data_IF_358370394553
#
_entry.id   IF_358370394553
#
_cell.length_a   1.000
_cell.length_b   1.000
_cell.length_c   1.000
_cell.angle_alpha   90.00
_cell.angle_beta   90.00
_cell.angle_gamma   90.00
#
_symmetry.space_group_name_H-M   'P 1'
#
loop_
_entity.id
_entity.type
_entity.pdbx_description
1 polymer ?
#
# COMPACT_ATOMS: atom_id res chain seq x y z
N UNK A 1 -22.63 -32.42 4.49
CA UNK A 1 -21.50 -31.58 5.29
C UNK A 1 -22.25 -30.09 4.65
N UNK A 2 -22.75 -29.36 5.69
CA UNK A 2 -23.57 -28.21 5.02
C UNK A 2 -22.62 -27.16 5.41
N UNK A 3 -22.91 -26.28 4.25
CA UNK A 3 -21.47 -24.70 4.32
C UNK A 3 -22.41 -24.47 5.90
N UNK A 4 -21.20 -23.71 6.44
CA UNK A 4 -21.24 -23.08 7.48
C UNK A 4 -21.98 -21.26 7.32
N UNK A 5 -23.07 -20.93 8.54
CA UNK A 5 -23.83 -20.06 8.23
C UNK A 5 -22.54 -18.63 7.66
N UNK A 6 -21.60 -18.65 8.05
CA UNK A 6 -20.48 -17.99 7.32
C UNK A 6 -20.17 -17.92 5.90
N UNK A 7 -20.44 -18.82 5.84
CA UNK A 7 -19.78 -19.62 4.06
C UNK A 7 -21.21 -19.41 3.21
N UNK A 8 -22.48 -19.27 3.75
CA UNK A 8 -23.42 -19.18 3.28
C UNK A 8 -23.45 -17.24 2.93
N UNK A 9 -23.03 -16.45 4.21
CA UNK A 9 -22.69 -15.31 4.00
C UNK A 9 -21.76 -14.61 2.96
N UNK A 10 -20.70 -15.87 2.78
CA UNK A 10 -19.90 -15.59 1.87
C UNK A 10 -20.25 -15.88 0.28
N UNK A 11 -21.23 -16.62 0.35
CA UNK A 11 -21.93 -16.91 -1.40
C UNK A 11 -22.66 -15.76 -1.76
N UNK A 12 -23.37 -15.20 -0.84
CA UNK A 12 -24.52 -14.10 -1.27
C UNK A 12 -23.58 -12.60 -1.79
N UNK A 13 -22.50 -12.52 -0.93
CA UNK A 13 -21.54 -11.24 -1.26
C UNK A 13 -20.86 -11.52 -2.49
N UNK A 14 -20.59 -12.53 -3.21
CA UNK A 14 -19.88 -12.89 -4.09
C UNK A 14 -20.90 -12.90 -4.92
N UNK A 15 -21.99 -13.32 -4.96
CA UNK A 15 -23.39 -13.62 -6.41
C UNK A 15 -23.38 -12.38 -7.13
N UNK A 16 -22.83 -11.01 -6.47
CA UNK A 16 -23.53 -9.24 -7.23
C UNK A 16 -21.93 -8.99 -8.18
N UNK A 17 -20.68 -9.60 -8.09
CA UNK A 17 -19.54 -9.22 -8.47
C UNK A 17 -19.65 -8.88 -10.00
N UNK A 18 -20.47 -8.26 -11.15
CA UNK A 18 -19.35 -7.96 -12.18
C UNK A 18 -19.10 -6.25 -12.59
N UNK A 19 -18.31 -5.58 -12.51
CA UNK A 19 -18.32 -3.94 -12.82
C UNK A 19 -18.18 -3.30 -12.17
N UNK A 20 -17.98 -3.43 -10.86
CA UNK A 20 -17.26 -1.91 -10.11
C UNK A 20 -16.58 -2.15 -8.86
N UNK A 21 -15.88 -0.90 -8.20
CA UNK A 21 -14.63 -0.72 -7.60
C UNK A 21 -15.48 -1.22 -6.01
N UNK A 22 -16.74 -1.76 -6.22
CA UNK A 22 -17.64 -2.29 -4.96
C UNK A 22 -17.08 -3.51 -4.91
N UNK A 23 -16.35 -4.81 -5.62
CA UNK A 23 -15.78 -5.68 -5.12
C UNK A 23 -14.72 -5.42 -4.36
N UNK A 24 -13.65 -4.58 -4.73
CA UNK A 24 -12.82 -4.20 -3.47
C UNK A 24 -13.31 -3.73 -2.86
N UNK A 25 -14.47 -3.17 -2.66
CA UNK A 25 -14.69 -2.65 -1.12
C UNK A 25 -15.43 -3.82 -0.36
N UNK A 26 -16.30 -5.06 -0.68
CA UNK A 26 -16.29 -6.28 -0.50
C UNK A 26 -15.06 -7.06 0.32
N UNK A 27 -14.47 -7.23 -0.58
CA UNK A 27 -12.73 -7.88 -0.28
C UNK A 27 -12.34 -7.10 1.20
N UNK A 28 -11.96 -5.74 1.10
CA UNK A 28 -12.00 -5.03 2.04
C UNK A 28 -12.98 -4.81 3.49
N UNK A 29 -14.30 -5.28 2.65
CA UNK A 29 -15.27 -5.09 4.17
C UNK A 29 -15.01 -6.66 4.38
N UNK A 30 -14.54 -8.02 4.07
CA UNK A 30 -14.54 -9.39 4.59
C UNK A 30 -13.06 -9.36 4.80
N UNK A 31 -12.02 -8.62 4.39
CA UNK A 31 -10.43 -8.45 5.32
C UNK A 31 -10.99 -7.94 6.65
N UNK A 32 -11.89 -6.66 6.39
CA UNK A 32 -12.23 -5.97 7.35
C UNK A 32 -12.87 -6.36 8.85
N UNK A 33 -14.39 -7.61 8.28
CA UNK A 33 -15.18 -8.59 9.14
C UNK A 33 -14.20 -8.88 10.34
N UNK A 34 -12.92 -9.53 9.36
CA UNK A 34 -11.40 -10.34 10.49
C UNK A 34 -10.57 -9.32 11.55
N UNK A 35 -10.48 -8.38 10.91
CA UNK A 35 -9.60 -7.32 11.55
C UNK A 35 -11.18 -5.71 12.36
N UNK A 36 -12.18 -5.97 12.04
CA UNK A 36 -13.02 -5.37 13.06
C UNK A 36 -14.29 -6.34 14.25
N UNK A 37 -13.72 -7.67 14.60
CA UNK A 37 -14.15 -8.86 15.31
C UNK A 37 -12.83 -9.22 15.85
N UNK A 38 -13.35 -9.00 17.57
CA UNK A 38 -12.74 -9.51 18.25
C UNK A 38 -13.47 -10.88 18.04
N UNK A 39 -12.69 -12.28 18.77
CA UNK A 39 -12.60 -13.57 18.70
C UNK A 39 -13.86 -14.10 19.58
N UNK A 40 -13.90 -12.99 20.37
CA UNK A 40 -14.89 -13.57 21.67
C UNK A 40 -16.29 -12.66 21.66
N UNK A 41 -17.16 -12.40 20.50
CA UNK A 41 -18.46 -12.47 19.67
C UNK A 41 -19.12 -13.22 19.59
N UNK A 42 -20.04 -13.18 21.28
CA UNK A 42 -20.82 -14.41 22.18
C UNK A 42 -22.46 -13.96 21.27
N UNK A 43 -22.60 -14.57 20.94
CA UNK A 43 -24.97 -15.00 20.71
C UNK A 43 -25.66 -15.43 21.98
N UNK A 44 -26.46 -14.80 22.25
CA UNK A 44 -27.33 -15.56 23.50
C UNK A 44 -28.37 -14.46 23.56
N UNK A 45 -30.11 -15.32 23.84
CA UNK A 45 -31.10 -14.77 24.09
C UNK A 45 -31.58 -13.90 23.20
N UNK A 46 -31.22 -13.67 21.59
CA UNK A 46 -31.63 -13.36 20.73
C UNK A 46 -30.81 -12.05 20.33
N UNK A 47 -29.60 -11.46 21.08
CA UNK A 47 -28.69 -10.69 20.78
C UNK A 47 -27.36 -10.70 20.30
N UNK A 48 -26.86 -9.53 19.83
CA UNK A 48 -25.57 -10.44 19.73
C UNK A 48 -24.68 -9.48 21.42
N UNK A 49 -23.92 -10.21 22.30
CA UNK A 49 -23.41 -9.77 23.16
C UNK A 49 -21.86 -9.60 22.99
N UNK A 50 -21.65 -7.84 22.15
CA UNK A 50 -20.14 -7.76 22.14
C UNK A 50 -19.60 -7.40 23.02
N UNK A 51 -18.07 -7.56 22.93
CA UNK A 51 -17.01 -6.97 24.19
C UNK A 51 -17.56 -5.50 23.87
N UNK A 52 -16.79 -5.31 25.37
CA UNK A 52 -17.03 -3.71 25.64
C UNK A 52 -15.59 -2.81 24.71
N UNK A 53 -14.74 -3.58 24.63
CA UNK A 53 -13.17 -3.12 24.36
C UNK A 53 -13.41 -3.52 22.79
N UNK A 54 -14.48 -2.53 21.90
CA UNK A 54 -14.57 -2.33 20.19
C UNK A 54 -13.11 -2.27 19.92
N UNK A 55 -11.95 -3.03 19.93
CA UNK A 55 -11.11 -2.58 19.50
C UNK A 55 -11.15 -2.45 17.56
N UNK A 56 -11.96 -1.82 16.60
CA UNK A 56 -11.65 -1.51 15.24
C UNK A 56 -10.66 -1.27 14.99
N UNK A 57 -10.39 -2.16 14.14
CA UNK A 57 -8.59 -1.71 13.72
C UNK A 57 -9.30 -1.28 11.77
N UNK A 58 -8.10 -0.43 11.83
CA UNK A 58 -8.29 0.02 9.99
C UNK A 58 -7.03 -0.77 9.51
N UNK A 59 -7.83 -0.90 8.23
CA UNK A 59 -6.94 -1.25 7.46
C UNK A 59 -5.93 -1.11 5.99
N UNK A 60 -4.83 -1.17 5.89
CA UNK A 60 -3.89 -0.75 4.80
C UNK A 60 -3.84 -1.72 4.24
N UNK A 61 -4.11 -1.80 2.62
CA UNK A 61 -3.50 -2.67 1.62
C UNK A 61 -2.42 -2.12 0.36
N UNK A 62 -2.03 -2.54 0.80
CA UNK A 62 -0.97 -1.93 -0.65
C UNK A 62 -0.33 -3.20 -2.07
N UNK A 63 -1.26 -2.88 -2.63
CA UNK A 63 -1.49 -3.86 -4.08
C UNK A 63 -0.58 -3.23 -5.01
N UNK A 64 -0.11 -4.53 -6.37
CA UNK A 64 0.28 -3.54 -7.08
C UNK A 64 0.36 -2.85 -8.32
N UNK A 65 -1.29 -2.38 -8.29
CA UNK A 65 -1.89 -1.38 -9.17
C UNK A 65 -2.23 -0.24 -8.04
N UNK A 66 -3.03 -0.78 -6.80
CA UNK A 66 -3.75 0.41 -5.96
C UNK A 66 -2.97 0.18 -4.84
N UNK A 67 -3.35 1.18 -3.70
CA UNK A 67 -3.30 1.35 -2.22
C UNK A 67 -4.68 1.72 -1.88
N UNK A 68 -5.27 1.46 -0.42
CA UNK A 68 -6.25 1.67 -0.30
C UNK A 68 -5.64 1.39 1.42
N UNK A 69 -7.01 2.63 1.84
CA UNK A 69 -7.10 3.20 3.39
C UNK A 69 -8.42 2.58 3.81
N UNK A 70 -8.51 2.07 5.11
CA UNK A 70 -10.23 2.03 5.69
C UNK A 70 -10.01 1.99 7.64
N UNK A 71 -10.59 3.27 8.14
CA UNK A 71 -10.74 3.20 9.52
C UNK A 71 -11.94 3.80 10.12
N UNK A 72 -12.18 3.21 11.10
CA UNK A 72 -13.47 4.27 11.59
C UNK A 72 -12.67 5.50 12.43
N UNK A 73 -13.11 6.86 11.77
CA UNK A 73 -12.65 8.53 12.10
C UNK A 73 -13.28 8.26 13.74
N UNK A 74 -12.63 9.38 14.99
CA UNK A 74 -12.99 9.48 15.87
C UNK A 74 -14.11 10.71 15.37
N UNK A 75 -14.17 11.67 14.50
CA UNK A 75 -15.04 12.78 14.06
C UNK A 75 -15.95 12.56 13.05
N UNK A 76 -17.06 13.14 12.85
CA UNK A 76 -17.58 13.06 11.01
C UNK A 76 -16.94 12.81 9.99
N UNK A 77 -17.36 11.62 8.84
CA UNK A 77 -16.76 11.89 7.72
C UNK A 77 -17.44 12.85 6.65
N UNK A 78 -16.85 14.20 6.53
CA UNK A 78 -17.18 15.15 5.53
C UNK A 78 -17.32 14.61 4.21
N UNK A 79 -16.92 13.72 3.38
CA UNK A 79 -16.97 13.58 2.09
C UNK A 79 -17.49 12.48 2.16
N UNK A 80 -19.02 12.14 1.51
CA UNK A 80 -20.02 11.17 1.51
C UNK A 80 -19.50 10.24 1.05
N UNK A 81 -18.83 10.96 -0.04
CA UNK A 81 -18.45 9.58 -1.30
C UNK A 81 -17.46 8.46 -0.66
N UNK A 82 -16.90 9.26 0.14
CA UNK A 82 -15.40 8.29 0.93
C UNK A 82 -15.97 7.23 2.51
N UNK A 83 -17.54 7.65 2.41
CA UNK A 83 -18.41 6.81 3.70
C UNK A 83 -19.09 5.80 2.66
N UNK A 84 -19.05 4.80 3.86
CA UNK A 84 -19.49 3.50 3.94
C UNK A 84 -20.04 2.93 4.92
N UNK A 85 -21.13 2.92 4.73
CA UNK A 85 -22.69 2.68 6.08
C UNK A 85 -22.73 1.07 6.03
N UNK A 86 -22.43 0.53 7.13
CA UNK A 86 -22.60 -0.72 6.88
C UNK A 86 -23.77 -1.23 8.50
N UNK A 87 -24.28 -2.16 9.17
CA UNK A 87 -25.17 -2.76 10.00
C UNK A 87 -24.13 -4.25 10.13
N UNK A 88 -23.57 -4.48 11.07
CA UNK A 88 -22.80 -5.99 11.65
C UNK A 88 -22.79 -6.01 12.84
N UNK A 89 -23.56 -7.09 13.34
CA UNK A 89 -23.89 -7.90 14.87
C UNK A 89 -25.12 -6.86 15.61
N UNK A 90 -25.62 -6.44 14.44
CA UNK A 90 -26.66 -5.26 15.02
C UNK A 90 -26.55 -3.79 15.49
N UNK A 91 -25.10 -3.56 15.08
CA UNK A 91 -24.49 -2.23 15.14
C UNK A 91 -24.08 -1.42 13.70
N UNK A 92 -24.19 -0.25 13.98
CA UNK A 92 -24.33 0.45 12.52
C UNK A 92 -22.60 0.99 12.24
N UNK A 93 -21.62 0.70 11.43
CA UNK A 93 -20.69 1.25 11.17
C UNK A 93 -20.97 2.16 10.43
N UNK A 94 -19.70 3.29 10.71
CA UNK A 94 -19.60 4.55 9.06
C UNK A 94 -17.86 4.65 9.39
N UNK A 95 -17.58 3.78 8.55
CA UNK A 95 -16.02 3.85 8.13
C UNK A 95 -15.73 4.77 7.03
N UNK A 96 -14.59 5.64 6.95
CA UNK A 96 -13.95 6.05 5.83
C UNK A 96 -12.96 4.95 5.00
N UNK A 97 -13.30 4.81 3.77
CA UNK A 97 -12.80 4.37 2.75
C UNK A 97 -11.80 4.58 1.54
N UNK A 98 -10.75 4.51 1.32
CA UNK A 98 -10.50 5.15 0.16
C UNK A 98 -9.26 4.26 -1.10
N UNK A 99 -9.42 4.30 -1.93
CA UNK A 99 -8.67 3.58 -2.89
C UNK A 99 -7.90 4.12 -3.90
N UNK A 100 -5.96 4.51 -4.08
CA UNK A 100 -5.58 5.45 -4.85
C UNK A 100 -5.38 4.52 -6.01
N UNK A 101 -5.91 4.15 -7.07
CA UNK A 101 -5.22 3.86 -7.99
C UNK A 101 -4.26 4.37 -8.87
N UNK A 102 -2.86 3.42 -9.33
CA UNK A 102 -1.74 4.15 -9.36
C UNK A 102 -0.83 4.41 -8.81
N UNK A 103 -1.62 4.11 -7.34
CA UNK A 103 -0.17 4.46 -6.27
C UNK A 103 -0.22 2.57 -5.77
N UNK A 104 -0.26 1.44 -6.18
CA UNK A 104 0.34 0.59 -6.22
C UNK A 104 1.68 0.18 -6.08
N UNK A 105 2.48 -0.60 -5.66
CA UNK A 105 3.68 -1.10 -5.34
C UNK A 105 4.52 -0.57 -7.02
N UNK A 106 3.79 -1.32 -7.79
CA UNK A 106 4.06 -2.24 -9.22
C UNK A 106 3.82 -0.34 -10.07
N UNK A 107 2.82 -0.18 -9.61
CA UNK A 107 2.45 1.22 -10.53
C UNK A 107 3.36 2.30 -10.59
N UNK A 108 4.12 2.58 -9.07
CA UNK A 108 4.67 3.73 -8.50
C UNK A 108 6.22 3.49 -9.16
N UNK A 109 6.36 2.32 -9.12
CA UNK A 109 7.78 1.99 -9.36
C UNK A 109 7.71 2.31 -11.06
N UNK A 110 6.99 1.97 -12.05
CA UNK A 110 6.79 2.49 -13.59
C UNK A 110 6.80 3.52 -13.60
N UNK A 111 6.27 4.40 -12.84
CA UNK A 111 6.04 5.92 -13.14
C UNK A 111 7.05 6.54 -12.65
N UNK A 112 8.22 6.19 -11.14
CA UNK A 112 9.55 6.78 -11.18
C UNK A 112 9.59 6.57 -12.50
N UNK A 113 10.32 5.40 -12.98
CA UNK A 113 11.05 4.95 -13.99
C UNK A 113 10.69 5.71 -15.40
N UNK A 114 9.37 6.20 -15.59
CA UNK A 114 9.09 7.34 -16.66
C UNK A 114 9.65 8.28 -16.10
N UNK A 115 8.95 8.88 -14.90
CA UNK A 115 10.06 10.51 -14.76
C UNK A 115 10.75 10.67 -15.05
N UNK A 116 11.79 9.14 -14.52
CA UNK A 116 13.29 9.80 -14.35
C UNK A 116 13.56 9.85 -16.00
N UNK A 117 13.38 8.74 -16.80
CA UNK A 117 13.87 8.63 -18.37
C UNK A 117 13.19 10.05 -18.73
N UNK A 118 12.25 10.61 -18.68
CA UNK A 118 11.34 11.99 -19.30
C UNK A 118 12.35 13.00 -18.99
N UNK A 119 13.01 12.62 -17.85
CA UNK A 119 14.18 14.03 -17.38
C UNK A 119 15.24 13.59 -17.78
N UNK A 120 15.66 12.86 -18.34
CA UNK A 120 17.22 12.50 -18.94
C UNK A 120 17.39 12.65 -20.40
N UNK A 121 18.40 13.11 -20.67
CA UNK A 121 18.66 13.57 -22.37
C UNK A 121 19.80 12.94 -23.23
N UNK A 122 20.10 11.53 -22.29
CA UNK A 122 20.47 10.54 -22.76
C UNK A 122 19.68 8.90 -22.76
N UNK A 123 19.96 7.99 -23.65
CA UNK A 123 19.33 6.64 -23.33
C UNK A 123 20.20 6.23 -21.76
N UNK A 124 20.42 6.89 -21.12
CA UNK A 124 21.04 6.39 -19.80
C UNK A 124 20.50 6.91 -18.57
N UNK A 125 19.83 6.41 -17.47
CA UNK A 125 18.85 7.07 -16.55
C UNK A 125 19.73 6.91 -15.12
N UNK A 126 20.23 7.74 -14.51
CA UNK A 126 20.46 7.36 -12.60
C UNK A 126 18.92 7.33 -12.26
N UNK A 127 19.23 6.02 -11.27
CA UNK A 127 17.92 5.82 -10.74
C UNK A 127 18.31 6.00 -9.15
N UNK A 128 17.93 6.90 -8.58
CA UNK A 128 18.55 7.19 -7.23
C UNK A 128 17.86 5.55 -6.09
N UNK A 129 16.88 5.20 -6.37
CA UNK A 129 16.27 4.27 -5.77
C UNK A 129 16.74 2.61 -5.55
N UNK A 130 18.22 2.82 -7.14
CA UNK A 130 18.56 1.18 -7.27
C UNK A 130 19.64 1.43 -6.59
N UNK A 131 20.46 0.41 -5.87
CA UNK A 131 21.89 0.50 -5.15
C UNK A 131 22.77 0.92 -6.20
N UNK A 132 23.55 1.61 -6.01
CA UNK A 132 24.69 1.86 -6.32
C UNK A 132 25.47 0.87 -6.86
N UNK A 133 26.34 1.00 -8.11
CA UNK A 133 26.58 -0.12 -9.04
C UNK A 133 25.67 -1.49 -9.84
N UNK A 134 24.23 -0.80 -9.41
CA UNK A 134 23.03 -1.42 -10.09
C UNK A 134 23.66 -1.06 -11.64
N UNK A 135 23.69 -2.10 -12.82
CA UNK A 135 23.12 -1.47 -14.29
C UNK A 135 22.55 -2.71 -14.77
N UNK A 136 21.15 -2.18 -15.71
CA UNK A 136 20.22 -2.89 -16.34
C UNK A 136 19.58 -2.34 -17.49
N UNK A 137 19.64 -3.00 -18.48
CA UNK A 137 18.77 -2.16 -19.97
C UNK A 137 17.15 -2.66 -19.58
N UNK A 138 16.82 -1.67 -19.82
CA UNK A 138 15.47 -2.04 -19.28
C UNK A 138 14.46 -1.27 -21.12
N UNK A 139 13.43 -2.22 -21.35
CA UNK A 139 12.61 -1.95 -22.35
C UNK A 139 11.59 -0.91 -21.57
N UNK A 140 11.39 0.39 -22.68
CA UNK A 140 10.60 1.21 -22.58
C UNK A 140 8.70 0.97 -22.62
N UNK A 141 8.96 0.06 -23.33
CA UNK A 141 7.70 -0.38 -23.96
C UNK A 141 6.48 -0.90 -23.09
N UNK A 142 6.86 -1.88 -22.30
CA UNK A 142 5.83 -2.13 -20.75
C UNK A 142 5.91 -1.17 -19.76
N UNK A 143 6.68 -0.14 -19.59
CA UNK A 143 6.33 1.18 -18.85
C UNK A 143 5.14 1.86 -19.56
N UNK A 144 5.58 2.25 -20.79
CA UNK A 144 4.61 3.23 -21.62
C UNK A 144 3.09 2.53 -21.73
N UNK A 145 2.98 1.59 -21.82
CA UNK A 145 2.09 0.54 -22.06
C UNK A 145 0.88 0.37 -20.30
N UNK A 146 1.77 0.97 -19.49
CA UNK A 146 0.60 1.19 -18.13
C UNK A 146 0.05 2.32 -18.37
N UNK A 147 -1.68 2.03 -18.09
CA UNK A 147 -2.63 3.43 -17.95
C UNK A 147 -2.42 4.49 -16.90
N UNK A 148 -0.98 4.12 -16.24
CA UNK A 148 -0.64 4.91 -14.93
C UNK A 148 0.38 5.88 -15.52
N UNK A 149 1.08 5.69 -16.62
CA UNK A 149 1.98 6.51 -17.44
C UNK A 149 1.30 7.69 -18.30
N UNK A 150 1.65 9.26 -18.26
CA UNK A 150 1.42 9.99 -19.11
C UNK A 150 2.56 10.27 -19.74
N UNK A 151 2.08 9.97 -21.12
CA UNK A 151 3.26 10.30 -22.47
C UNK A 151 2.89 11.42 -22.58
N UNK A 152 4.29 12.44 -22.65
CA UNK A 152 4.26 13.73 -23.32
C UNK A 152 5.23 13.08 -24.96
N UNK A 153 4.50 13.37 -26.09
CA UNK A 153 4.31 12.89 -27.62
C UNK A 153 6.02 12.70 -27.84
N UNK A 154 7.21 12.96 -27.37
CA UNK A 154 8.28 13.37 -27.60
C UNK A 154 9.56 12.04 -27.63
N UNK A 155 8.73 11.30 -26.51
CA UNK A 155 9.63 9.75 -26.64
C UNK A 155 9.51 8.80 -27.80
N UNK A 156 10.62 8.18 -28.10
CA UNK A 156 10.83 7.32 -28.79
C UNK A 156 10.57 5.75 -28.12
N UNK A 157 9.85 5.25 -27.85
CA UNK A 157 9.01 4.52 -26.88
C UNK A 157 9.67 2.75 -27.43
N UNK A 158 10.11 2.94 -28.08
CA UNK A 158 11.13 1.54 -28.50
C UNK A 158 12.45 1.65 -28.00
N UNK A 159 13.32 2.57 -27.94
CA UNK A 159 14.35 2.32 -27.03
C UNK A 159 14.38 1.64 -25.87
N UNK A 160 15.67 1.02 -25.96
CA UNK A 160 16.02 0.15 -24.45
C UNK A 160 16.35 1.25 -23.70
N UNK A 161 16.28 1.69 -22.69
CA UNK A 161 17.12 2.60 -21.52
C UNK A 161 17.98 1.73 -20.71
N UNK A 162 19.38 2.33 -20.49
CA UNK A 162 20.51 2.09 -19.91
C UNK A 162 20.33 2.39 -18.10
N UNK A 163 19.52 1.43 -17.13
CA UNK A 163 19.42 2.62 -15.90
C UNK A 163 20.37 2.38 -15.01
N UNK A 164 21.22 3.29 -14.15
CA UNK A 164 22.37 2.85 -13.40
C UNK A 164 21.62 3.33 -12.29
N UNK A 165 22.39 2.47 -10.93
CA UNK A 165 21.94 2.87 -9.39
C UNK A 165 22.77 3.46 -8.89
N UNK A 166 22.26 4.77 -8.58
CA UNK A 166 22.96 5.53 -7.85
C UNK A 166 23.22 5.17 -5.74
N UNK A 167 22.01 4.33 -5.68
CA UNK A 167 22.24 4.34 -3.98
C UNK A 167 22.00 5.29 -3.35
N UNK A 168 21.35 6.58 -3.72
CA UNK A 168 21.15 7.57 -2.55
C UNK A 168 19.50 7.69 -2.27
N UNK A 169 19.19 7.48 -1.21
CA UNK A 169 18.02 7.47 -0.66
C UNK A 169 17.02 8.70 -0.30
N UNK A 170 18.14 9.66 -0.19
CA UNK A 170 17.68 11.29 -0.23
C UNK A 170 16.83 11.47 -1.50
N UNK A 171 17.62 11.08 -2.53
CA UNK A 171 17.27 11.94 -4.08
C UNK A 171 15.80 10.81 -4.24
N UNK A 172 16.12 9.74 -3.38
CA UNK A 172 14.78 8.58 -3.96
C UNK A 172 13.94 9.16 -3.34
N UNK A 173 13.39 9.43 -2.10
CA UNK A 173 12.72 10.05 -1.53
C UNK A 173 12.25 11.38 -2.52
N UNK A 174 12.99 12.41 -2.82
CA UNK A 174 12.30 13.38 -3.47
C UNK A 174 11.75 13.07 -4.74
N UNK A 175 12.56 11.81 -5.51
CA UNK A 175 12.04 11.59 -6.68
C UNK A 175 10.46 10.78 -6.78
N UNK A 176 10.40 10.11 -5.27
CA UNK A 176 9.20 9.28 -5.10
C UNK A 176 7.90 10.36 -4.63
N UNK A 177 8.47 11.54 -3.54
CA UNK A 177 7.42 12.70 -3.77
C UNK A 177 7.09 13.31 -4.43
N UNK A 178 7.69 13.32 -6.03
CA UNK A 178 7.53 14.11 -6.72
C UNK A 178 6.22 13.30 -7.61
N UNK A 179 5.75 12.30 -7.16
CA UNK A 179 4.59 11.58 -7.94
C UNK A 179 3.23 11.88 -7.10
N UNK A 180 3.27 12.30 -6.05
CA UNK A 180 2.47 12.90 -5.19
C UNK A 180 1.90 14.46 -5.27
N UNK A 181 0.82 14.82 -5.19
CA UNK A 181 0.81 16.17 -5.25
C UNK A 181 0.01 16.21 -3.65
N UNK A 182 0.79 16.81 -2.67
CA UNK A 182 0.72 17.40 -1.51
C UNK A 182 -0.19 18.95 -1.30
N UNK A 183 0.40 19.82 -2.49
CA UNK A 183 0.11 21.06 -2.40
C UNK A 183 -1.37 21.10 -2.49
N UNK A 184 -2.22 20.38 -3.04
CA UNK A 184 -3.64 20.53 -3.47
C UNK A 184 -4.56 20.28 -1.86
N UNK A 185 -3.50 19.88 -0.58
CA UNK A 185 -4.02 19.40 0.71
C UNK A 185 -4.25 20.70 1.19
N UNK A 186 -3.72 21.97 1.21
CA UNK A 186 -3.25 23.05 2.27
C UNK A 186 -3.72 23.36 3.57
N UNK A 187 -5.78 23.40 2.95
CA UNK A 187 -6.25 23.54 3.99
C UNK A 187 -7.33 22.92 4.36
N UNK A 188 -7.59 21.52 4.22
CA UNK A 188 -8.20 20.93 4.66
C UNK A 188 -7.76 19.43 5.38
N UNK A 189 -8.71 18.82 5.78
CA UNK A 189 -8.00 17.24 6.06
C UNK A 189 -7.93 16.46 5.02
N UNK A 190 -6.68 15.94 4.33
CA UNK A 190 -6.53 15.21 3.21
C UNK A 190 -5.28 14.42 3.30
N UNK A 191 -5.42 13.50 2.35
CA UNK A 191 -3.87 12.69 2.33
C UNK A 191 -2.91 13.29 0.91
N UNK A 192 -3.11 13.07 -0.08
CA UNK A 192 -2.23 13.45 -1.26
C UNK A 192 -3.78 13.90 -2.26
N UNK A 193 -2.93 14.54 -3.34
CA UNK A 193 -4.03 14.94 -4.67
C UNK A 193 -5.64 15.41 -5.13
N UNK A 194 -5.53 16.14 -3.52
CA UNK A 194 -6.70 16.90 -3.17
C UNK A 194 -7.99 15.63 -2.92
N UNK A 195 -7.59 14.35 -2.14
CA UNK A 195 -8.38 13.23 -1.57
C UNK A 195 -8.51 13.75 -0.17
N UNK A 196 -9.54 14.07 0.10
CA UNK A 196 -10.70 14.39 1.78
C UNK A 196 -9.93 12.90 2.20
N UNK A 197 -9.17 13.07 3.63
CA UNK A 197 -9.34 11.67 4.39
C UNK A 197 -9.13 12.27 5.94
N UNK A 198 -10.26 12.13 6.60
CA UNK A 198 -10.04 12.17 8.23
C UNK A 198 -8.31 12.12 8.79
N UNK A 199 -8.44 12.64 9.99
CA UNK A 199 -7.30 12.18 10.84
C UNK A 199 -6.96 10.34 11.06
N UNK A 200 -5.96 9.88 11.03
CA UNK A 200 -5.71 8.58 10.98
C UNK A 200 -6.24 8.30 12.87
N UNK A 201 -6.82 7.44 13.32
CA UNK A 201 -6.71 6.77 14.75
C UNK A 201 -7.21 5.23 14.62
N UNK A 202 -6.73 5.24 15.68
CA UNK A 202 -7.22 3.79 16.33
C UNK A 202 -5.62 2.91 15.91
N UNK A 203 -5.81 1.63 15.69
CA UNK A 203 -4.66 0.32 15.33
C UNK A 203 -5.21 0.29 14.48
N UNK A 204 -3.92 -0.39 13.41
CA UNK A 204 -4.23 -0.37 11.94
C UNK A 204 -3.06 -1.56 11.46
N UNK A 205 -3.83 -2.14 10.62
CA UNK A 205 -2.88 -3.46 10.00
C UNK A 205 -2.66 -3.51 8.08
N UNK A 206 -1.64 -3.38 8.30
CA UNK A 206 -1.18 -3.29 7.00
C UNK A 206 -0.54 -4.69 6.50
N UNK A 207 -0.80 -4.92 5.39
CA UNK A 207 -1.00 -6.38 4.96
C UNK A 207 -0.23 -5.80 2.97
N UNK A 208 -0.51 -7.01 2.33
CA UNK A 208 0.12 -6.83 1.15
C UNK A 208 1.82 -6.82 0.97
N UNK A 209 1.91 -6.08 -0.27
CA UNK A 209 3.34 -5.19 -0.32
C UNK A 209 3.87 -4.66 1.20
N UNK A 210 2.50 -3.88 2.09
CA UNK A 210 3.29 -2.95 3.26
C UNK A 210 4.18 -4.71 3.74
N UNK A 211 3.67 -5.15 4.18
CA UNK A 211 4.13 -6.60 5.08
C UNK A 211 5.46 -7.25 4.28
N UNK A 212 5.02 -7.77 2.97
CA UNK A 212 5.85 -7.94 1.93
C UNK A 212 7.93 -7.53 2.14
N UNK A 213 7.46 -6.16 1.91
CA UNK A 213 8.64 -5.08 1.82
C UNK A 213 9.13 -5.27 3.29
N UNK A 214 8.41 -4.80 4.33
CA UNK A 214 9.11 -4.72 5.30
C UNK A 214 9.56 -6.05 5.91
N UNK A 215 9.05 -7.63 6.07
CA UNK A 215 9.17 -8.45 6.19
C UNK A 215 10.43 -8.69 5.70
N UNK A 216 10.84 -8.55 4.41
CA UNK A 216 12.05 -8.30 3.80
C UNK A 216 13.29 -7.84 4.65
N UNK A 217 12.99 -6.87 5.02
CA UNK A 217 13.82 -5.97 5.43
C UNK A 217 13.86 -5.79 7.11
N UNK A 218 13.22 -7.15 7.46
CA UNK A 218 13.19 -7.24 8.96
C UNK A 218 12.33 -5.95 9.94
N UNK A 219 11.40 -5.81 9.52
CA UNK A 219 10.86 -4.69 9.90
C UNK A 219 9.51 -4.72 10.33
N UNK A 220 8.77 -5.85 10.70
CA UNK A 220 7.63 -6.34 10.78
C UNK A 220 7.23 -7.02 12.68
N UNK A 221 8.53 -6.26 13.21
CA UNK A 221 8.33 -6.47 14.96
C UNK A 221 8.11 -5.02 15.61
N UNK A 222 7.41 -4.12 14.83
CA UNK A 222 6.96 -2.68 15.45
C UNK A 222 7.96 -2.32 15.57
N UNK A 223 9.13 -2.05 15.25
CA UNK A 223 10.21 -1.25 15.63
C UNK A 223 9.95 -0.03 15.28
N UNK A 224 10.38 1.36 16.32
CA UNK A 224 10.34 2.75 16.26
C UNK A 224 10.32 3.20 15.02
N UNK A 225 10.07 4.03 14.55
CA UNK A 225 10.00 4.73 13.56
C UNK A 225 11.41 5.29 12.58
N UNK A 226 12.18 5.73 13.86
CA UNK A 226 13.61 6.31 13.58
C UNK A 226 14.66 5.03 12.79
N UNK A 227 14.20 3.68 13.42
CA UNK A 227 15.27 2.65 13.49
C UNK A 227 14.98 2.31 12.37
N UNK A 228 13.06 1.75 11.54
CA UNK A 228 12.55 1.80 10.54
C UNK A 228 13.44 2.86 9.14
N UNK A 229 13.53 3.52 9.79
CA UNK A 229 13.90 4.81 8.23
C UNK A 229 15.50 4.50 8.38
N UNK A 230 16.76 4.52 9.93
CA UNK A 230 17.44 3.89 9.45
C UNK A 230 17.91 2.39 8.57
N UNK A 231 17.23 1.80 8.87
CA UNK A 231 17.17 0.43 8.69
C UNK A 231 17.38 0.46 6.71
N UNK A 232 15.95 1.08 6.47
CA UNK A 232 15.67 1.75 5.20
C UNK A 232 16.71 2.56 4.45
N UNK A 233 17.22 3.61 4.57
CA UNK A 233 18.25 4.27 4.46
C UNK A 233 19.52 3.62 4.42
N UNK A 234 20.02 2.73 5.24
CA UNK A 234 20.99 1.83 5.17
C UNK A 234 20.78 0.71 3.87
N UNK A 235 20.19 0.11 3.51
CA UNK A 235 20.07 -1.15 3.10
C UNK A 235 20.00 -0.13 1.43
N UNK A 236 19.38 1.13 1.24
CA UNK A 236 19.25 1.54 -0.05
C UNK A 236 20.70 2.23 -0.33
N UNK A 237 21.68 2.43 0.27
CA UNK A 237 23.08 2.67 0.63
C UNK A 237 24.05 1.67 0.35
N UNK A 238 23.44 0.29 0.44
CA UNK A 238 24.25 -0.59 0.59
C UNK A 238 24.33 -1.05 -1.42
N UNK A 239 25.59 -1.25 -1.82
CA UNK A 239 26.26 -1.78 -3.03
C UNK A 239 25.32 -2.75 -3.64
N UNK A 240 25.23 -2.90 -4.86
CA UNK A 240 24.49 -3.77 -5.60
C UNK A 240 25.20 -5.31 -5.29
N UNK A 241 26.29 -4.91 -5.53
CA UNK A 241 27.02 -6.69 -5.42
C UNK A 241 27.18 -6.94 -4.03
N UNK A 242 26.89 -6.18 -2.62
CA UNK A 242 26.89 -7.02 -1.76
C UNK A 242 25.82 -7.57 -1.28
N UNK A 243 24.80 -6.98 -1.64
CA UNK A 243 23.13 -6.94 -2.24
C UNK A 243 23.13 -8.45 -2.60
N UNK A 244 23.51 -8.33 -3.47
CA UNK A 244 22.90 -9.67 -4.84
C UNK A 244 23.66 -10.59 -3.83
N UNK A 245 24.94 -10.76 -3.42
CA UNK A 245 25.82 -11.50 -2.98
C UNK A 245 24.68 -12.75 -1.68
N UNK A 246 23.79 -11.36 -0.83
CA UNK A 246 22.76 -11.90 0.29
C UNK A 246 21.99 -12.49 -0.05
N UNK A 247 21.52 -12.62 -1.26
CA UNK A 247 20.35 -12.89 -1.59
C UNK A 247 20.47 -13.56 -2.87
N UNK A 248 20.87 -14.71 -3.55
CA UNK A 248 21.14 -15.25 -4.67
C UNK A 248 20.07 -15.56 -5.01
N UNK A 249 19.57 -15.27 -6.01
CA UNK A 249 18.85 -15.73 -7.39
C UNK A 249 17.32 -14.98 -6.50
N UNK A 250 17.49 -13.40 -6.44
CA UNK A 250 16.16 -13.45 -6.19
C UNK A 250 16.40 -11.64 -6.96
N UNK A 251 17.22 -11.56 -7.73
CA UNK A 251 17.91 -10.10 -8.57
C UNK A 251 16.83 -9.39 -9.14
N UNK A 252 15.66 -10.20 -9.79
CA UNK A 252 14.73 -10.25 -10.09
C UNK A 252 13.57 -8.37 -9.60
N UNK A 253 13.76 -9.58 -8.40
CA UNK A 253 12.57 -8.14 -6.84
C UNK A 253 13.59 -7.38 -5.69
N UNK A 254 14.74 -7.65 -6.00
CA UNK A 254 15.66 -7.23 -5.39
C UNK A 254 15.93 -6.12 -5.27
N UNK A 255 16.41 -5.32 -6.81
CA UNK A 255 16.35 -4.09 -7.04
C UNK A 255 15.71 -3.02 -6.72
N UNK A 256 14.33 -3.46 -6.26
CA UNK A 256 13.02 -2.89 -5.80
C UNK A 256 12.93 -2.50 -4.70
N UNK A 257 13.38 -3.12 -3.63
CA UNK A 257 13.10 -3.19 -2.09
C UNK A 257 13.64 -1.81 -1.30
N UNK A 258 14.27 -1.30 -2.36
CA UNK A 258 14.62 0.16 -1.48
C UNK A 258 13.81 1.19 -1.74
N UNK A 259 13.76 0.92 -3.16
CA UNK A 259 12.59 2.28 -3.67
C UNK A 259 10.89 1.43 -2.70
N UNK A 260 10.82 0.26 -2.80
CA UNK A 260 9.87 -0.21 -2.14
C UNK A 260 9.17 0.33 -0.57
N UNK A 261 10.60 0.75 -0.26
CA UNK A 261 10.91 0.85 1.26
C UNK A 261 10.77 2.27 1.61
N UNK A 262 11.30 2.79 0.91
CA UNK A 262 11.38 4.59 0.96
C UNK A 262 9.69 4.88 0.56
N UNK A 263 9.17 4.30 -0.89
CA UNK A 263 8.14 4.75 -0.67
C UNK A 263 6.80 4.13 -0.17
N UNK A 264 6.81 3.29 1.22
CA UNK A 264 5.84 2.94 2.05
C UNK A 264 5.77 3.69 3.02
N UNK A 265 7.19 4.41 3.35
CA UNK A 265 7.41 5.60 4.39
C UNK A 265 6.78 6.55 3.87
N UNK A 266 7.08 7.03 2.42
CA UNK A 266 6.65 8.82 1.70
C UNK A 266 4.86 8.33 2.24
N UNK A 267 4.45 6.94 1.58
CA UNK A 267 3.38 6.98 1.68
C UNK A 267 2.44 6.74 2.96
N UNK A 268 3.01 6.11 3.80
CA UNK A 268 2.45 6.29 5.21
C UNK A 268 2.78 7.80 5.99
N UNK A 269 4.02 8.25 6.27
CA UNK A 269 4.39 9.49 6.67
C UNK A 269 3.57 10.79 5.78
N UNK A 270 3.84 10.87 4.72
CA UNK A 270 3.63 12.02 4.16
C UNK A 270 1.90 11.90 3.20
N UNK A 271 1.68 10.83 2.94
CA UNK A 271 0.67 10.39 2.33
C UNK A 271 -0.34 10.30 3.33
N UNK A 272 -0.62 9.21 4.15
CA UNK A 272 -1.61 9.31 4.92
C UNK A 272 -1.63 9.66 6.41
N UNK A 273 -0.42 10.75 6.54
CA UNK A 273 -0.36 11.23 8.22
C UNK A 273 0.18 10.50 9.38
N UNK A 274 0.28 9.30 9.21
CA UNK A 274 0.99 8.70 10.30
C UNK A 274 2.02 9.63 10.28
N UNK A 275 2.30 9.71 11.85
CA UNK A 275 3.34 10.44 12.86
C UNK A 275 4.15 9.49 13.50
N UNK A 276 5.45 10.10 14.32
CA UNK A 276 6.17 9.48 15.46
C UNK A 276 4.87 9.32 16.19
N UNK A 277 3.88 9.70 16.99
CA UNK A 277 3.12 9.37 18.18
C UNK A 277 2.02 8.24 17.28
N UNK A 278 1.53 7.84 16.32
CA UNK A 278 0.78 7.04 15.30
C UNK A 278 1.14 5.79 15.17
N UNK A 279 2.65 6.27 14.76
CA UNK A 279 3.14 5.23 14.25
C UNK A 279 3.15 3.81 15.07
N UNK A 280 3.17 3.70 16.32
CA UNK A 280 3.25 2.69 17.06
C UNK A 280 2.08 1.29 16.64
N UNK A 281 1.16 2.49 16.10
CA UNK A 281 -0.47 1.87 15.53
C UNK A 281 -0.67 1.10 14.56
N UNK A 282 0.39 1.07 14.00
CA UNK A 282 0.43 -0.16 12.76
C UNK A 282 1.21 -0.83 12.86
N UNK A 283 0.54 -2.64 12.69
CA UNK A 283 1.28 -3.65 12.51
C UNK A 283 1.18 -4.44 11.34
N UNK A 284 2.45 -4.57 10.61
CA UNK A 284 2.77 -4.75 9.76
C UNK A 284 2.11 -7.06 9.49
N UNK A 285 1.13 -7.01 8.88
CA UNK A 285 0.87 -8.42 9.17
C UNK A 285 0.70 -9.41 7.55
N UNK A 286 1.36 -10.58 7.35
CA UNK A 286 0.97 -11.76 6.25
C UNK A 286 -0.68 -11.44 5.71
N UNK A 287 -1.22 -11.97 7.30
CA UNK A 287 -2.88 -11.97 6.99
C UNK A 287 -3.02 -11.26 8.41
N UNK A 288 -4.47 -11.34 8.76
CA UNK A 288 -5.44 -11.18 9.73
C UNK A 288 -6.16 -12.21 10.11
N UNK A 289 -5.41 -13.04 11.44
CA UNK A 289 -5.43 -14.20 11.80
C UNK A 289 -6.81 -14.86 11.44
N UNK A 290 -6.96 -16.45 10.97
CA UNK A 290 -7.88 -17.11 10.72
C UNK A 290 -8.66 -16.95 9.15
N UNK A 291 -7.47 -16.26 8.15
CA UNK A 291 -8.06 -16.92 6.90
C UNK A 291 -6.48 -16.79 6.03
N UNK A 292 -6.89 -18.33 5.09
CA UNK A 292 -6.19 -19.15 4.19
C UNK A 292 -5.87 -18.12 3.39
N UNK A 293 -4.37 -17.72 2.58
CA UNK A 293 -3.85 -17.22 2.05
C UNK A 293 -4.78 -16.45 0.81
N UNK A 294 -4.85 -14.97 1.14
CA UNK A 294 -5.60 -14.42 0.24
C UNK A 294 -4.84 -13.23 -0.18
N UNK A 295 -3.93 -13.64 -1.16
CA UNK A 295 -3.39 -13.08 -2.38
C UNK A 295 -4.17 -12.85 -3.51
N UNK A 296 -4.40 -11.26 -3.75
CA UNK A 296 -5.42 -10.98 -5.26
C UNK A 296 -4.12 -11.40 -6.74
N UNK A 297 -4.01 -12.45 -6.43
CA UNK A 297 -3.66 -12.98 -7.39
C UNK A 297 -4.75 -13.30 -8.97
N UNK A 298 -4.82 -12.15 -9.28
CA UNK A 298 -5.22 -12.49 -10.74
C UNK A 298 -4.17 -13.03 -11.50
N UNK A 299 -4.71 -14.49 -11.80
CA UNK A 299 -4.07 -15.73 -12.28
C UNK A 299 -4.62 -15.97 -13.75
N UNK A 300 -4.87 -15.45 -14.67
CA UNK A 300 -4.90 -15.71 -16.52
C UNK A 300 -5.77 -14.71 -16.66
#
# INVERSE_FOLDING_TARGET
MGLSRKERVFIVLLGIAAASGLTMLLLILVKATNVFLPADTKYSSGQWILPEDRMLVGALDLGGASTQISFVPQGPILNQSSQVTFRLYGANYSIYTHSYLCFGRDQVLIRLLAELAQNSSEPRVQHPCYHNGYQATLSLAPVYESPCVHTTDSLNFTQNLTVEGTGNPRDCVAALQNLFNFSSCKDQDCAFNGVYQPPVYGQFYAFSNFYYTFHFLNLTSRQPLNIVNDTVWKFCQTPWKLVEASYPGQERWLRDYCASGLYILVLLLEGYKFSEETWPNIQFQKQVTGTQSLSMSGSG
#
